data_IF_914226951050
#
_entry.id   IF_914226951050
#
_cell.length_a   1.000
_cell.length_b   1.000
_cell.length_c   1.000
_cell.angle_alpha   90.00
_cell.angle_beta   90.00
_cell.angle_gamma   90.00
#
_symmetry.space_group_name_H-M   'P 1'
#
loop_
_entity.id
_entity.type
_entity.pdbx_description
1 polymer ?
#
# COMPACT_ATOMS: atom_id res chain seq x y z
N UNK A 1 -35.09 0.86 9.22
CA UNK A 1 -34.07 1.46 9.72
C UNK A 1 -34.01 2.34 10.09
N UNK A 2 -33.51 2.87 11.63
CA UNK A 2 -33.36 4.16 11.76
C UNK A 2 -31.83 4.64 12.15
N UNK A 3 -30.95 4.22 11.77
CA UNK A 3 -29.84 4.67 11.63
C UNK A 3 -28.64 3.48 10.67
N UNK A 4 -27.86 4.21 10.52
CA UNK A 4 -26.63 3.63 9.69
C UNK A 4 -25.01 4.09 10.55
N UNK A 5 -24.18 3.29 10.96
CA UNK A 5 -22.96 3.95 11.49
C UNK A 5 -21.59 3.42 10.83
N UNK A 6 -21.57 3.63 9.44
CA UNK A 6 -20.19 3.70 8.53
C UNK A 6 -18.63 4.27 9.04
N UNK A 7 -18.60 3.98 8.43
CA UNK A 7 -16.65 4.93 9.56
C UNK A 7 -15.67 4.84 8.01
N UNK A 8 -15.28 3.36 7.73
CA UNK A 8 -13.82 3.72 6.96
C UNK A 8 -14.26 4.27 5.15
N UNK A 9 -15.31 4.30 4.93
CA UNK A 9 -16.38 5.21 3.57
C UNK A 9 -15.38 6.46 3.25
N UNK A 10 -15.26 7.65 4.56
CA UNK A 10 -14.40 8.97 4.36
C UNK A 10 -12.89 8.71 3.70
N UNK A 11 -11.89 7.28 3.91
CA UNK A 11 -11.20 7.30 3.45
C UNK A 11 -10.94 6.33 2.21
N UNK A 12 -11.88 5.06 2.53
CA UNK A 12 -11.98 3.69 2.03
C UNK A 12 -10.23 2.89 2.32
N UNK A 13 -9.72 2.16 1.55
CA UNK A 13 -8.64 1.03 1.24
C UNK A 13 -8.45 0.12 0.52
N UNK A 14 -7.34 -0.35 0.52
CA UNK A 14 -7.09 -1.53 -0.16
C UNK A 14 -7.93 -2.85 0.11
N UNK A 15 -8.81 -3.23 1.23
CA UNK A 15 -9.22 -3.72 1.58
C UNK A 15 -10.77 -3.35 1.09
N UNK A 16 -11.27 -2.15 0.97
CA UNK A 16 -12.67 -1.99 0.07
C UNK A 16 -12.50 -1.90 -1.10
N UNK A 17 -11.13 -2.18 -1.90
CA UNK A 17 -10.82 -2.59 -2.99
C UNK A 17 -10.76 -3.52 -3.74
N UNK A 18 -10.17 -4.66 -2.82
CA UNK A 18 -10.32 -6.22 -3.02
C UNK A 18 -11.68 -6.59 -2.90
N UNK A 19 -12.95 -5.88 -1.98
CA UNK A 19 -13.78 -6.62 -1.80
C UNK A 19 -14.99 -5.90 -3.10
N UNK A 20 -14.59 -4.98 -3.86
CA UNK A 20 -14.98 -4.62 -4.84
C UNK A 20 -15.75 -3.47 -5.10
N UNK A 21 -15.44 -3.14 -3.47
CA UNK A 21 -16.67 -1.73 -2.74
C UNK A 21 -16.28 -0.56 -3.78
N UNK A 22 -15.34 -0.60 -4.25
CA UNK A 22 -14.99 1.36 -4.41
C UNK A 22 -14.08 0.69 -5.59
N UNK A 23 -13.28 1.49 -6.05
CA UNK A 23 -12.25 1.55 -7.52
C UNK A 23 -10.87 1.90 -6.26
N UNK A 24 -10.01 2.17 -6.99
CA UNK A 24 -8.92 2.70 -6.32
C UNK A 24 -8.89 3.91 -6.38
N UNK A 25 -9.10 4.48 -7.53
CA UNK A 25 -9.24 6.53 -7.15
C UNK A 25 -10.43 6.95 -6.05
N UNK A 26 -11.31 5.93 -5.39
CA UNK A 26 -11.60 6.21 -4.18
C UNK A 26 -11.24 5.89 -3.08
N UNK A 27 -9.52 5.54 -2.80
CA UNK A 27 -8.78 5.74 -1.58
C UNK A 27 -8.25 7.23 -1.73
N UNK A 28 -8.89 7.87 -0.47
CA UNK A 28 -8.57 9.19 -0.37
C UNK A 28 -7.09 9.70 0.51
N UNK A 29 -6.92 8.53 1.44
CA UNK A 29 -5.41 8.26 1.97
C UNK A 29 -4.76 7.43 1.35
N UNK A 30 -3.06 8.79 1.55
CA UNK A 30 -1.98 7.91 1.02
C UNK A 30 -0.91 8.52 1.81
N UNK A 31 0.47 7.13 1.87
CA UNK A 31 1.64 7.45 2.25
C UNK A 31 2.46 7.85 1.53
N UNK A 32 3.28 9.21 1.77
CA UNK A 32 4.42 9.88 0.62
C UNK A 32 5.73 8.67 1.41
N UNK A 33 6.23 7.60 -0.04
CA UNK A 33 7.38 7.52 0.69
C UNK A 33 8.76 7.99 -0.36
N UNK A 34 10.05 7.99 0.23
CA UNK A 34 11.21 8.08 -0.56
C UNK A 34 11.33 6.47 -1.01
N UNK A 35 12.31 6.69 -1.88
CA UNK A 35 12.81 5.17 -2.33
C UNK A 35 14.26 5.71 -2.01
N UNK A 36 14.82 5.08 -0.57
CA UNK A 36 16.03 5.09 -0.29
C UNK A 36 17.54 4.26 -0.76
N UNK A 37 17.16 3.33 -1.15
CA UNK A 37 17.94 2.22 -1.94
C UNK A 37 17.13 1.40 -3.20
N UNK A 38 18.18 0.86 -4.20
CA UNK A 38 18.11 0.04 -5.09
C UNK A 38 18.89 -1.01 -5.49
N UNK A 39 19.37 -1.89 -4.33
CA UNK A 39 19.75 -2.68 -4.09
C UNK A 39 20.00 -4.02 -5.51
N UNK A 40 18.73 -3.89 -6.54
CA UNK A 40 18.53 -5.15 -7.60
C UNK A 40 17.72 -4.16 -8.41
N UNK A 41 17.68 -4.64 -9.28
CA UNK A 41 17.10 -3.86 -10.86
C UNK A 41 15.40 -4.42 -10.32
N UNK A 42 14.72 -5.04 -9.95
CA UNK A 42 13.62 -5.39 -9.74
C UNK A 42 13.51 -5.09 -8.09
N UNK A 43 14.42 -4.56 -7.63
CA UNK A 43 13.74 -3.98 -6.20
C UNK A 43 13.88 -3.14 -5.38
N UNK A 44 13.40 -2.11 -4.97
CA UNK A 44 13.05 -0.60 -4.33
C UNK A 44 12.87 -0.70 -2.88
N UNK A 45 13.48 0.04 -1.92
CA UNK A 45 13.78 0.26 -0.83
C UNK A 45 13.33 1.46 -0.27
N UNK A 46 11.96 1.57 0.47
CA UNK A 46 11.66 3.14 0.64
C UNK A 46 11.51 2.95 2.34
N UNK A 47 11.09 4.60 2.78
CA UNK A 47 11.36 5.14 4.22
C UNK A 47 9.97 4.60 4.92
N UNK A 48 8.84 3.95 4.10
CA UNK A 48 7.52 4.01 5.15
C UNK A 48 7.53 2.28 5.36
N UNK A 49 7.99 1.73 6.52
CA UNK A 49 7.87 0.45 6.77
C UNK A 49 6.22 0.52 7.99
N UNK A 50 6.53 -0.96 8.21
CA UNK A 50 5.33 -0.97 9.18
C UNK A 50 4.59 -0.21 10.60
N UNK A 51 6.03 1.07 11.36
CA UNK A 51 5.22 1.88 11.41
C UNK A 51 4.38 2.87 10.42
N UNK A 52 4.75 3.18 9.78
CA UNK A 52 3.47 4.06 8.83
C UNK A 52 2.35 2.91 8.09
N UNK A 53 2.67 2.36 7.60
CA UNK A 53 1.99 1.23 7.16
C UNK A 53 1.18 0.03 7.53
N UNK A 54 1.11 0.31 8.97
CA UNK A 54 0.89 -1.03 9.37
C UNK A 54 1.32 -2.72 8.76
N UNK A 55 0.47 -3.70 9.42
CA UNK A 55 0.95 -5.04 8.76
C UNK A 55 -0.15 -5.62 8.04
N UNK A 56 -1.34 -5.11 8.08
CA UNK A 56 -2.81 -5.20 7.49
C UNK A 56 -2.53 -6.06 6.20
N UNK A 57 -3.28 -6.88 6.22
CA UNK A 57 -3.40 -7.66 4.26
C UNK A 57 -4.37 -8.16 3.73
N UNK A 58 -5.71 -7.14 4.56
CA UNK A 58 -6.96 -7.53 4.28
C UNK A 58 -7.66 -7.63 5.67
N UNK A 59 -9.03 -7.65 5.50
CA UNK A 59 -9.58 -7.60 6.43
C UNK A 59 -9.57 -8.97 7.42
N UNK A 60 -9.56 -9.11 9.13
CA UNK A 60 -9.13 -10.13 9.40
C UNK A 60 -8.12 -11.06 9.27
N UNK A 61 -6.97 -10.71 8.24
CA UNK A 61 -5.81 -11.22 8.30
C UNK A 61 -6.32 -11.94 7.22
N UNK A 62 -7.40 -12.26 5.77
CA UNK A 62 -7.86 -12.99 5.39
C UNK A 62 -7.29 -13.18 3.96
N UNK A 63 -5.56 -12.17 4.00
CA UNK A 63 -4.60 -11.75 2.74
C UNK A 63 -5.63 -11.60 1.17
N UNK A 64 -6.45 -10.85 1.55
CA UNK A 64 -7.43 -10.40 0.20
C UNK A 64 -7.16 -9.52 -0.39
N UNK A 65 -5.87 -8.47 0.18
CA UNK A 65 -4.63 -7.74 -0.27
C UNK A 65 -3.72 -7.93 -0.59
N UNK A 66 -3.27 -8.09 -1.64
CA UNK A 66 -1.89 -8.68 -2.01
C UNK A 66 -0.67 -7.84 -1.28
N UNK A 67 0.62 -8.00 -0.93
CA UNK A 67 1.36 -7.06 -0.06
C UNK A 67 0.61 -6.29 1.27
N UNK A 68 1.62 -4.79 0.47
CA UNK A 68 0.79 -3.88 2.17
C UNK A 68 0.59 -2.84 1.61
N UNK A 69 -0.72 -2.52 0.48
CA UNK A 69 -0.49 -1.61 0.21
C UNK A 69 -1.03 -1.40 -1.06
N UNK A 70 -1.83 -0.46 -1.89
CA UNK A 70 -1.83 -0.19 -3.46
C UNK A 70 -0.86 0.71 -3.73
N UNK A 71 -0.26 0.14 -4.91
CA UNK A 71 1.30 1.26 -5.34
C UNK A 71 0.56 2.08 -6.47
N UNK A 72 1.06 3.54 -6.98
CA UNK A 72 0.28 4.09 -7.64
C UNK A 72 0.25 3.39 -9.37
N UNK A 73 1.23 2.57 -9.46
CA UNK A 73 1.40 1.84 -10.15
C UNK A 73 1.45 0.45 -10.47
N UNK A 74 0.31 -0.37 -10.92
CA UNK A 74 -0.02 -1.21 -10.70
C UNK A 74 0.75 -2.22 -11.11
N UNK A 75 1.56 -2.26 -12.00
CA UNK A 75 2.77 -3.28 -12.12
C UNK A 75 4.03 -3.39 -10.79
N UNK A 76 3.70 -2.40 -9.52
CA UNK A 76 4.77 -2.77 -8.31
C UNK A 76 4.06 -3.02 -7.36
N UNK A 77 4.98 -3.56 -6.86
CA UNK A 77 4.22 -4.06 -5.38
C UNK A 77 4.83 -3.98 -4.24
N UNK A 78 4.60 -3.51 -3.34
CA UNK A 78 5.00 -3.47 -1.55
C UNK A 78 4.84 -4.72 -1.15
N UNK A 79 5.92 -5.92 -1.14
CA UNK A 79 5.54 -6.75 -0.91
C UNK A 79 6.37 -7.51 0.27
N UNK A 80 6.98 -6.75 1.21
CA UNK A 80 7.86 -7.00 2.33
C UNK A 80 7.85 -5.24 3.11
N UNK A 81 7.36 -5.48 4.32
CA UNK A 81 7.52 -4.37 5.61
C UNK A 81 8.79 -4.47 6.55
N UNK A 82 9.71 -3.90 6.85
CA UNK A 82 10.72 -3.84 8.24
C UNK A 82 9.57 -2.96 9.11
N UNK A 83 10.29 -2.72 10.24
CA UNK A 83 9.80 -1.25 11.18
C UNK A 83 9.67 0.30 10.50
N UNK A 84 10.56 0.65 9.68
CA UNK A 84 11.27 1.57 9.39
C UNK A 84 11.44 1.37 7.52
N UNK A 85 11.39 0.31 6.84
CA UNK A 85 11.45 0.23 5.41
C UNK A 85 10.27 -0.42 4.61
N UNK A 86 10.12 -0.50 3.58
CA UNK A 86 9.08 -1.16 2.97
C UNK A 86 9.79 -1.74 1.44
N UNK A 87 9.63 -2.95 0.67
CA UNK A 87 10.75 -3.76 -0.25
C UNK A 87 9.60 -3.36 -1.12
N UNK A 88 9.90 -2.68 -2.30
CA UNK A 88 9.00 -2.42 -3.74
C UNK A 88 9.51 -3.96 -4.94
N UNK A 89 8.92 -4.67 -5.51
CA UNK A 89 8.89 -5.30 -6.22
C UNK A 89 8.60 -5.17 -7.61
N UNK A 90 8.66 -4.81 -8.94
CA UNK A 90 8.41 -4.91 -10.04
C UNK A 90 9.53 -4.40 -11.06
N UNK A 91 9.24 -4.20 -12.71
CA UNK A 91 9.79 -3.44 -13.18
C UNK A 91 9.78 -2.08 -13.75
N UNK A 92 10.42 -1.55 -14.45
CA UNK A 92 11.15 -0.08 -14.38
C UNK A 92 10.65 0.59 -13.08
N UNK A 93 11.22 -0.02 -12.01
CA UNK A 93 11.14 0.70 -10.47
C UNK A 93 11.99 2.20 -10.77
N UNK A 94 11.71 3.02 -9.69
CA UNK A 94 11.90 4.34 -9.34
C UNK A 94 13.24 4.49 -9.24
N UNK A 95 14.06 5.99 -8.92
CA UNK A 95 15.39 6.04 -8.72
C UNK A 95 15.23 6.51 -7.33
N UNK A 96 16.11 6.18 -6.86
CA UNK A 96 16.71 6.61 -5.30
C UNK A 96 16.38 8.60 -5.02
N UNK A 97 15.77 8.91 -4.35
CA UNK A 97 15.46 9.64 -4.31
C UNK A 97 13.81 10.48 -4.69
N UNK A 98 13.15 9.67 -5.47
CA UNK A 98 12.15 9.50 -6.15
C UNK A 98 10.82 9.22 -4.58
N UNK A 99 9.82 10.10 -5.25
CA UNK A 99 9.19 10.12 -4.33
C UNK A 99 7.58 8.49 -4.77
N UNK A 100 7.13 7.93 -4.34
CA UNK A 100 6.28 6.99 -4.33
C UNK A 100 5.06 6.80 -3.84
#
# INVERSE_FOLDING_TARGET
VTEIRPGNYVFNDATQVALGVVGRGRCSLRVIATVVSRPAADRAIIDAGAKVLALDQGAHGSGTVTGYGLMENASWRLTRLSEEHGIVEGTNLPAIGDIV
#
